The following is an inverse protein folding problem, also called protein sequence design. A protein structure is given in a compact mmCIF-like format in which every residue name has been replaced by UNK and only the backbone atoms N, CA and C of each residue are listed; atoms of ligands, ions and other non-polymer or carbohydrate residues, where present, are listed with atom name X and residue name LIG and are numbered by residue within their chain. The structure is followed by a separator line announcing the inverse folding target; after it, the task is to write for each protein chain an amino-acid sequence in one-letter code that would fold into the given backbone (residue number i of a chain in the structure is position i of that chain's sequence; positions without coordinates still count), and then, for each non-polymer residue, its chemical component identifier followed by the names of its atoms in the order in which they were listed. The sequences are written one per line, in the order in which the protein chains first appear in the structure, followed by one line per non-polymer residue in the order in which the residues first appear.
data_IF_044627123548
#
_entry.id   IF_044627123548
#
_cell.length_a   1.000
_cell.length_b   1.000
_cell.length_c   1.000
_cell.angle_alpha   90.00
_cell.angle_beta   90.00
_cell.angle_gamma   90.00
#
_symmetry.space_group_name_H-M   'P 1'
#
loop_
_entity.id
_entity.type
_entity.pdbx_description
1 polymer ?
#
# COMPACT_ATOMS: atom_id res chain seq x y z
N UNK A 1 5.93 -21.87 11.81
CA UNK A 1 6.64 -21.01 10.48
C UNK A 1 5.68 -20.27 9.85
N UNK A 2 5.94 -18.97 8.93
CA UNK A 2 4.81 -17.63 9.16
C UNK A 2 4.56 -18.59 7.64
N UNK A 3 3.21 -18.22 6.70
CA UNK A 3 2.87 -19.11 5.80
C UNK A 3 3.50 -17.83 4.52
N UNK A 4 3.56 -18.27 3.83
CA UNK A 4 4.41 -16.87 2.79
C UNK A 4 3.48 -15.77 2.20
N UNK A 5 1.78 -16.10 2.07
CA UNK A 5 1.15 -15.15 1.93
C UNK A 5 0.81 -14.46 2.87
N UNK A 6 1.02 -15.07 4.29
CA UNK A 6 0.59 -13.75 5.66
C UNK A 6 1.76 -12.44 5.54
N UNK A 7 3.26 -13.03 4.97
CA UNK A 7 4.36 -12.45 4.69
C UNK A 7 4.06 -11.55 3.52
N UNK A 8 3.85 -11.84 2.44
CA UNK A 8 3.29 -11.06 1.29
C UNK A 8 2.55 -9.29 1.91
N UNK A 9 1.49 -10.27 2.51
CA UNK A 9 0.53 -9.41 2.88
C UNK A 9 1.15 -8.34 3.97
N UNK A 10 1.79 -8.53 4.65
CA UNK A 10 2.54 -7.66 6.41
C UNK A 10 3.62 -6.51 4.74
N UNK A 11 4.28 -7.33 4.18
CA UNK A 11 5.14 -6.59 3.63
C UNK A 11 4.34 -5.58 2.44
N UNK A 12 2.98 -5.42 2.03
CA UNK A 12 2.49 -4.82 1.21
C UNK A 12 1.68 -3.89 1.42
N UNK A 13 1.41 -3.99 3.09
CA UNK A 13 0.96 -3.19 3.47
C UNK A 13 1.86 -2.45 4.31
N UNK A 14 3.00 -2.99 4.64
CA UNK A 14 3.96 -1.61 5.04
C UNK A 14 4.78 -0.60 4.03
N UNK A 15 4.75 -1.21 2.66
CA UNK A 15 5.23 -0.74 1.80
C UNK A 15 4.27 0.60 1.18
N UNK A 16 2.81 0.37 1.01
CA UNK A 16 1.22 1.26 1.01
C UNK A 16 1.04 2.26 2.37
N UNK A 17 1.89 1.88 3.49
CA UNK A 17 2.14 2.83 4.45
C UNK A 17 2.89 4.04 4.22
N UNK A 18 4.24 3.42 3.72
CA UNK A 18 5.85 4.21 3.63
C UNK A 18 5.06 5.29 2.17
N UNK A 19 4.26 5.14 1.46
CA UNK A 19 4.28 5.35 0.29
C UNK A 19 3.25 6.94 0.63
N UNK A 20 1.78 6.38 1.31
CA UNK A 20 0.57 6.82 2.06
C UNK A 20 1.39 8.20 3.06
N UNK A 21 2.75 7.79 3.81
CA UNK A 21 3.44 8.56 4.56
C UNK A 21 4.29 9.73 4.04
N UNK A 22 4.85 8.98 2.88
CA UNK A 22 5.46 10.09 1.66
C UNK A 22 4.21 11.28 1.04
N UNK A 23 3.68 10.64 0.89
CA UNK A 23 2.50 11.44 -0.01
C UNK A 23 2.20 12.73 0.93
N UNK A 24 1.71 12.00 2.15
CA UNK A 24 1.32 13.18 3.45
C UNK A 24 2.60 14.01 3.33
N UNK A 25 3.78 13.74 3.33
CA UNK A 25 4.71 14.46 3.83
C UNK A 25 4.65 15.59 2.41
N UNK A 26 4.76 14.94 1.19
CA UNK A 26 4.59 15.79 0.35
C UNK A 26 3.50 16.77 0.21
N UNK A 27 2.41 16.80 0.84
CA UNK A 27 1.30 17.97 1.05
C UNK A 27 1.57 19.01 2.08
N UNK A 28 2.44 18.33 2.93
CA UNK A 28 3.22 19.21 3.69
C UNK A 28 4.03 20.08 3.35
N UNK A 29 5.27 19.27 2.38
CA UNK A 29 6.57 20.00 1.53
C UNK A 29 5.57 20.77 0.41
N UNK A 30 4.44 21.05 0.12
CA UNK A 30 4.22 21.55 -0.77
C UNK A 30 4.36 21.02 -2.53
N UNK A 31 4.42 19.87 -2.41
CA UNK A 31 5.02 18.79 -3.85
C UNK A 31 3.78 19.29 -4.90
N UNK A 32 4.66 18.57 -5.79
CA UNK A 32 3.28 19.01 -6.84
C UNK A 32 2.57 18.03 -6.76
N UNK A 33 1.30 18.70 -6.90
CA UNK A 33 -0.10 17.83 -6.64
C UNK A 33 -0.28 16.56 -7.95
N UNK A 34 0.32 16.76 -8.67
CA UNK A 34 0.53 14.87 -9.63
C UNK A 34 1.07 14.31 -8.81
N UNK A 35 2.22 14.26 -8.05
CA UNK A 35 3.42 13.48 -7.39
C UNK A 35 2.34 12.62 -6.44
N UNK A 36 1.67 13.83 -5.16
CA UNK A 36 1.22 13.64 -4.02
C UNK A 36 -0.11 12.58 -4.57
N UNK A 37 -0.80 12.83 -5.46
CA UNK A 37 -2.09 12.24 -6.13
C UNK A 37 -1.50 10.46 -6.45
N UNK A 38 -0.30 10.31 -7.37
CA UNK A 38 -0.12 9.37 -7.93
C UNK A 38 0.99 8.34 -6.63
N UNK A 39 1.37 9.40 -5.36
CA UNK A 39 1.91 8.35 -4.36
C UNK A 39 0.62 7.76 -3.43
N UNK A 40 -0.49 8.31 -3.52
CA UNK A 40 -1.21 8.21 -2.64
C UNK A 40 -2.56 6.93 -3.41
N UNK A 41 -2.50 7.36 -4.87
CA UNK A 41 -3.21 6.07 -5.45
C UNK A 41 -2.11 4.47 -5.10
N UNK A 42 -1.09 4.74 -5.45
CA UNK A 42 0.04 3.71 -5.20
C UNK A 42 -0.13 2.98 -4.02
N UNK A 43 -0.01 3.69 -2.85
CA UNK A 43 -0.78 3.40 -1.42
C UNK A 43 -1.61 2.39 -1.30
N UNK A 44 -2.65 3.30 -1.73
CA UNK A 44 -4.44 2.69 -1.99
C UNK A 44 -4.08 1.11 -2.31
N UNK A 45 -3.51 1.23 -3.37
CA UNK A 45 -3.19 -0.45 -4.41
C UNK A 45 -2.88 -1.34 -3.76
N UNK A 46 -1.49 -1.30 -3.30
CA UNK A 46 -0.94 -1.75 -2.24
C UNK A 46 -1.52 -2.08 -0.91
N UNK A 47 -2.16 -1.72 -0.28
CA UNK A 47 -3.10 -1.27 0.65
C UNK A 47 -4.27 -2.87 0.23
N UNK A 48 -5.20 -2.48 -0.69
CA UNK A 48 -6.19 -3.56 -1.07
C UNK A 48 -5.87 -4.16 -2.07
N UNK A 49 -5.11 -4.33 -3.09
CA UNK A 49 -4.71 -5.65 -4.19
C UNK A 49 -4.49 -6.36 -3.37
N UNK A 50 -3.58 -6.41 -2.67
CA UNK A 50 -2.55 -8.10 -2.24
C UNK A 50 -3.61 -8.32 -1.04
N UNK A 51 -3.90 -7.77 -0.12
CA UNK A 51 -5.14 -8.21 0.85
C UNK A 51 -6.04 -9.15 0.39
N UNK A 52 -6.65 -8.22 -0.98
CA UNK A 52 -7.81 -9.30 -1.11
C UNK A 52 -7.46 -10.05 -2.18
N UNK A 53 -6.70 -10.26 -2.79
CA UNK A 53 -5.45 -11.73 -3.61
C UNK A 53 -5.73 -12.41 -2.47
N UNK A 54 -5.23 -12.02 -1.49
CA UNK A 54 -5.17 -12.99 -0.53
C UNK A 54 -6.39 -13.59 0.24
N UNK A 55 -7.11 -12.66 -0.12
CA UNK A 55 -8.52 -13.01 0.81
C UNK A 55 -8.79 -14.37 -0.17
N UNK A 56 -9.55 -13.19 -1.77
CA UNK A 56 -9.49 -14.51 -2.76
C UNK A 56 -9.47 -15.82 -2.60
N UNK A 57 -8.23 -16.04 -2.75
CA UNK A 57 -7.31 -17.31 -2.77
C UNK A 57 -7.61 -18.58 -1.41
N UNK A 58 -7.78 -17.44 -0.05
CA UNK A 58 -8.17 -18.73 1.17
C UNK A 58 -9.42 -18.77 0.98
N UNK A 59 -10.62 -18.07 0.50
CA UNK A 59 -12.11 -18.20 0.54
C UNK A 59 -12.26 -19.04 -0.84
N UNK A 60 -11.60 -19.66 -1.78
CA UNK A 60 -11.77 -20.59 -2.64
C UNK A 60 -11.43 -21.93 -2.33
#
# INVERSE_FOLDING_TARGET
MVDAPVILTIGSVCVGFVLFVTAASGVRGRWHRGIVIALFVAAVCFLTAVPLTVALTAGV
#
